data_IF_790344442177
#
_entry.id   IF_790344442177
#
_cell.length_a   1.000
_cell.length_b   1.000
_cell.length_c   1.000
_cell.angle_alpha   90.00
_cell.angle_beta   90.00
_cell.angle_gamma   90.00
#
_symmetry.space_group_name_H-M   'P 1'
#
loop_
_entity.id
_entity.type
_entity.pdbx_description
1 polymer ?
#
# COMPACT_ATOMS: atom_id res chain seq x y z
N UNK A 1 -7.66 -17.76 6.63
CA UNK A 1 -8.73 -16.93 7.43
C UNK A 1 -8.84 -15.54 7.53
N UNK A 2 -10.05 -14.91 7.13
CA UNK A 2 -10.04 -13.40 7.03
C UNK A 2 -10.62 -12.77 8.57
N UNK A 3 -9.73 -12.56 9.43
CA UNK A 3 -10.06 -11.63 10.20
C UNK A 3 -10.04 -10.26 10.04
N UNK A 4 -11.31 -9.51 10.31
CA UNK A 4 -11.68 -8.59 9.74
C UNK A 4 -11.35 -7.36 10.67
N UNK A 5 -10.22 -7.18 11.71
CA UNK A 5 -9.85 -6.31 11.93
C UNK A 5 -8.58 -5.52 11.92
N UNK A 6 -9.48 -4.12 11.90
CA UNK A 6 -8.27 -3.19 11.39
C UNK A 6 -7.04 -2.67 12.55
N UNK A 7 -7.39 -3.11 13.77
CA UNK A 7 -6.61 -3.00 14.78
C UNK A 7 -7.11 -3.40 16.06
N UNK A 8 -6.37 -4.37 17.15
CA UNK A 8 -6.66 -4.72 18.17
C UNK A 8 -5.90 -3.62 19.44
N UNK A 9 -6.26 -3.50 20.75
CA UNK A 9 -5.92 -3.25 22.01
C UNK A 9 -6.32 -4.02 22.75
N UNK A 10 -5.07 -4.42 23.79
CA UNK A 10 -4.96 -5.60 24.52
C UNK A 10 -4.30 -4.34 25.96
N UNK A 11 -5.17 -4.08 26.95
CA UNK A 11 -4.80 -3.40 28.32
C UNK A 11 -4.57 -4.47 29.39
N UNK A 12 -3.36 -3.87 29.77
CA UNK A 12 -2.68 -4.35 30.43
C UNK A 12 -2.95 -3.95 32.38
N UNK A 13 -3.65 -4.71 32.75
CA UNK A 13 -3.59 -3.75 34.40
C UNK A 13 -2.01 -4.43 35.19
N UNK A 14 -1.09 -3.43 35.31
CA UNK A 14 -0.09 -3.77 36.29
C UNK A 14 -0.39 -3.43 37.81
N UNK A 15 -0.88 -4.59 38.80
CA UNK A 15 -1.08 -4.35 39.92
C UNK A 15 -2.19 -4.33 41.00
N UNK A 16 -2.79 -5.27 41.37
CA UNK A 16 -3.78 -5.20 42.67
C UNK A 16 -4.00 -3.49 43.29
N UNK A 17 -2.74 -3.44 43.78
CA UNK A 17 -2.46 -2.63 44.30
C UNK A 17 -3.20 -0.86 44.11
N UNK A 18 -4.11 -0.78 45.05
CA UNK A 18 -5.11 0.26 44.87
C UNK A 18 -4.16 1.85 44.67
N UNK A 19 -2.91 2.05 44.86
CA UNK A 19 -2.10 3.04 44.93
C UNK A 19 -1.83 3.90 43.34
N UNK A 20 -1.52 2.97 42.50
CA UNK A 20 -0.79 3.08 41.18
C UNK A 20 -1.11 2.51 40.13
N UNK A 21 -2.83 2.34 39.73
CA UNK A 21 -2.79 1.54 38.58
C UNK A 21 -2.43 1.92 37.40
N UNK A 22 -0.90 1.60 36.54
CA UNK A 22 -0.13 2.34 35.60
C UNK A 22 -1.53 1.33 34.45
N UNK A 23 -1.98 1.61 33.55
CA UNK A 23 -2.94 0.61 32.72
C UNK A 23 -2.12 1.01 31.66
N UNK A 24 -1.38 -0.36 31.33
CA UNK A 24 -0.75 -0.17 30.32
C UNK A 24 -1.84 -0.44 28.66
N UNK A 25 -1.45 -0.09 27.57
CA UNK A 25 -2.23 -0.06 26.71
C UNK A 25 -1.37 -0.33 25.19
N UNK A 26 -1.49 -1.60 25.12
CA UNK A 26 -0.49 -2.30 23.89
C UNK A 26 -1.64 -2.35 22.25
N UNK A 27 -1.54 -1.28 21.56
CA UNK A 27 -2.37 -1.41 20.32
C UNK A 27 -1.25 -2.22 19.29
N UNK A 28 -2.00 -3.19 18.60
CA UNK A 28 -1.59 -3.88 17.38
C UNK A 28 -2.26 -2.95 16.07
N UNK A 29 -1.98 -2.82 15.27
CA UNK A 29 -1.60 -2.09 14.09
C UNK A 29 -1.01 -2.89 12.58
N UNK A 30 -2.07 -3.15 11.90
CA UNK A 30 -1.81 -3.61 10.65
C UNK A 30 -0.83 -2.83 9.57
N UNK A 31 0.22 -2.99 9.18
CA UNK A 31 1.47 -1.77 9.02
C UNK A 31 1.15 -2.21 6.95
N UNK A 32 0.57 -2.60 6.73
CA UNK A 32 -0.09 -3.13 5.09
C UNK A 32 -1.07 -2.26 4.60
N UNK A 33 -2.17 -1.52 6.07
CA UNK A 33 -3.07 -0.87 6.20
C UNK A 33 -2.43 0.75 5.83
N UNK A 34 -0.88 0.74 5.62
CA UNK A 34 -0.36 2.14 5.74
C UNK A 34 0.60 2.17 4.54
N UNK A 35 1.51 0.88 4.24
CA UNK A 35 2.36 0.34 3.20
C UNK A 35 1.81 -0.37 2.58
N UNK A 36 0.91 -0.47 1.56
CA UNK A 36 0.54 -1.35 0.64
C UNK A 36 0.99 -2.67 -0.49
N UNK A 37 2.60 -2.51 0.41
CA UNK A 37 3.51 -3.24 -0.52
C UNK A 37 4.02 -4.47 0.07
N UNK A 38 4.94 -5.36 -0.63
CA UNK A 38 5.11 -6.85 -0.15
C UNK A 38 6.92 -5.94 0.68
N UNK A 39 7.03 -6.56 2.08
CA UNK A 39 8.34 -5.74 2.45
C UNK A 39 9.38 -6.42 2.02
N UNK A 40 9.94 -7.10 0.91
CA UNK A 40 11.02 -6.88 -0.37
C UNK A 40 10.91 -5.89 -0.99
N UNK A 41 9.80 -5.25 -1.46
CA UNK A 41 9.39 -4.27 -2.28
C UNK A 41 9.83 -2.75 -1.29
N UNK A 42 9.21 -2.64 -0.40
CA UNK A 42 9.62 -1.67 0.50
C UNK A 42 10.84 -1.42 1.29
N UNK A 43 11.58 -2.23 1.30
CA UNK A 43 13.00 -2.43 2.08
C UNK A 43 13.81 -2.10 0.59
N UNK A 44 13.66 -2.29 -0.52
CA UNK A 44 14.42 -2.18 -1.59
C UNK A 44 14.53 -0.32 -1.97
N UNK A 45 13.33 0.31 -1.59
CA UNK A 45 13.54 1.93 -1.65
C UNK A 45 14.37 2.46 -0.25
N UNK A 46 14.42 1.11 0.81
CA UNK A 46 15.50 2.06 1.92
C UNK A 46 16.97 2.21 1.44
N UNK A 47 17.35 3.26 1.13
CA UNK A 47 19.32 3.11 1.26
C UNK A 47 19.73 2.78 2.63
N UNK A 48 20.72 1.84 2.39
CA UNK A 48 21.30 1.64 3.67
C UNK A 48 21.50 2.45 4.99
N UNK A 49 22.04 3.62 4.64
CA UNK A 49 22.06 4.69 5.70
C UNK A 49 20.68 4.85 5.96
N UNK A 50 19.44 3.94 6.13
CA UNK A 50 18.08 4.35 6.33
C UNK A 50 17.58 2.63 7.30
N UNK A 51 18.48 1.63 7.37
CA UNK A 51 18.97 0.98 7.90
C UNK A 51 18.93 0.70 9.13
N UNK A 52 19.35 1.53 10.15
CA UNK A 52 19.34 1.86 11.16
C UNK A 52 19.09 1.15 12.12
N UNK A 53 18.02 0.45 12.35
CA UNK A 53 17.80 -0.53 13.74
C UNK A 53 18.27 -2.15 13.59
N UNK A 54 18.32 -2.56 11.71
CA UNK A 54 19.21 -3.50 11.38
C UNK A 54 20.12 -3.31 10.95
N UNK A 55 21.19 -2.04 11.26
CA UNK A 55 22.67 -2.12 11.36
C UNK A 55 23.05 -2.03 12.71
N UNK A 56 22.17 -1.36 13.78
CA UNK A 56 22.50 -1.65 15.29
C UNK A 56 22.39 -3.26 15.37
N UNK A 57 21.43 -4.07 14.95
CA UNK A 57 21.71 -5.08 15.69
C UNK A 57 22.42 -5.69 14.73
N UNK A 58 23.00 -6.12 13.97
CA UNK A 58 24.06 -6.59 13.14
C UNK A 58 25.48 -5.84 12.92
N UNK A 59 25.54 -5.02 14.02
CA UNK A 59 26.72 -4.10 14.09
C UNK A 59 28.06 -4.84 13.89
N UNK A 60 27.98 -6.70 14.05
CA UNK A 60 29.09 -7.16 14.27
C UNK A 60 29.55 -7.88 13.15
N UNK A 61 28.65 -7.49 12.20
CA UNK A 61 28.59 -8.12 10.81
C UNK A 61 29.87 -7.70 9.69
N UNK A 62 30.52 -8.44 9.02
CA UNK A 62 31.50 -7.69 7.90
C UNK A 62 30.28 -6.75 7.15
N UNK A 63 30.65 -5.88 5.96
CA UNK A 63 29.85 -5.10 5.42
C UNK A 63 28.89 -6.02 4.13
N UNK A 64 29.79 -7.29 3.65
CA UNK A 64 29.67 -8.21 2.37
C UNK A 64 28.10 -8.96 3.20
N UNK A 65 28.44 -9.63 4.62
CA UNK A 65 27.38 -10.53 5.21
C UNK A 65 26.47 -9.49 5.44
N UNK A 66 26.29 -8.15 5.86
CA UNK A 66 25.16 -7.39 6.35
C UNK A 66 24.33 -6.95 4.95
N UNK A 67 24.98 -6.82 4.21
CA UNK A 67 24.60 -6.68 3.03
C UNK A 67 23.56 -8.02 2.14
N UNK A 68 23.80 -8.88 2.87
CA UNK A 68 22.65 -10.24 2.58
C UNK A 68 21.53 -10.23 3.43
N UNK A 69 21.31 -9.11 4.40
CA UNK A 69 20.54 -8.94 5.49
C UNK A 69 19.67 -7.83 5.25
N UNK A 70 19.81 -7.02 3.74
CA UNK A 70 19.23 -5.75 3.69
C UNK A 70 18.21 -5.99 2.45
N UNK A 71 17.95 -7.48 2.06
CA UNK A 71 16.36 -7.93 1.49
C UNK A 71 15.67 -8.90 2.02
N UNK A 72 14.78 -9.14 1.34
CA UNK A 72 13.85 -9.54 1.97
C UNK A 72 14.56 -11.54 1.69
N UNK A 73 14.26 -12.80 2.89
CA UNK A 73 15.48 -13.66 2.52
C UNK A 73 14.13 -14.87 1.53
N UNK A 74 13.95 -15.90 1.53
CA UNK A 74 13.62 -16.61 1.53
C UNK A 74 12.94 -17.64 2.49
N UNK A 75 11.50 -19.01 2.18
CA UNK A 75 11.49 -19.55 3.88
C UNK A 75 10.74 -20.82 2.87
N UNK A 76 10.85 -22.24 3.28
CA UNK A 76 10.24 -22.75 2.91
C UNK A 76 8.66 -23.41 3.71
N UNK A 77 7.52 -22.52 3.38
CA UNK A 77 6.55 -22.12 4.15
C UNK A 77 6.06 -23.93 3.94
N UNK A 78 5.80 -24.33 3.14
CA UNK A 78 5.13 -25.61 2.81
C UNK A 78 6.09 -26.61 2.95
N UNK A 79 7.42 -26.56 3.60
CA UNK A 79 8.02 -28.09 3.69
C UNK A 79 8.25 -28.05 5.07
N UNK A 80 7.79 -26.69 6.01
CA UNK A 80 8.21 -26.54 7.52
C UNK A 80 6.53 -27.05 8.09
N UNK A 81 5.90 -27.83 7.73
CA UNK A 81 4.45 -28.64 7.84
C UNK A 81 4.68 -29.07 9.82
N UNK A 82 5.83 -29.62 10.44
CA UNK A 82 6.00 -29.84 11.91
C UNK A 82 7.11 -29.23 12.02
N UNK A 83 7.39 -29.45 13.87
CA UNK A 83 8.17 -28.54 14.45
C UNK A 83 9.49 -29.62 14.25
N UNK A 84 9.59 -31.17 14.06
CA UNK A 84 10.52 -31.84 13.69
C UNK A 84 11.58 -31.12 12.54
N UNK A 85 10.71 -30.79 11.52
CA UNK A 85 11.44 -30.31 10.49
C UNK A 85 12.42 -29.37 10.84
N UNK A 86 12.34 -28.22 11.41
CA UNK A 86 13.25 -27.24 12.23
C UNK A 86 14.41 -27.90 12.53
N UNK A 87 14.44 -29.24 12.90
CA UNK A 87 15.98 -29.85 13.49
C UNK A 87 16.38 -30.15 12.00
N UNK A 88 16.32 -30.25 10.17
CA UNK A 88 16.85 -30.84 9.75
C UNK A 88 18.22 -29.90 9.22
N UNK A 89 19.42 -30.40 9.32
CA UNK A 89 20.72 -29.78 8.94
C UNK A 89 21.36 -29.67 7.35
N UNK A 90 20.29 -29.65 7.06
CA UNK A 90 20.32 -29.22 5.68
C UNK A 90 19.29 -28.04 4.97
N UNK A 91 19.71 -27.11 4.18
CA UNK A 91 18.49 -26.23 3.38
C UNK A 91 17.85 -27.16 2.42
N UNK A 92 16.62 -27.47 2.54
CA UNK A 92 15.61 -28.21 1.95
C UNK A 92 15.90 -27.75 -0.12
N UNK A 93 15.78 -28.54 -0.89
CA UNK A 93 16.36 -28.70 -2.02
C UNK A 93 15.01 -27.23 -2.64
N UNK A 94 15.77 -26.76 -4.10
CA UNK A 94 14.50 -25.34 -4.29
C UNK A 94 12.87 -26.01 -4.37
N UNK A 95 12.81 -26.63 -4.78
CA UNK A 95 11.69 -27.58 -4.84
C UNK A 95 10.78 -27.32 -4.11
N UNK A 96 10.82 -27.43 -2.62
CA UNK A 96 10.39 -27.85 -1.51
C UNK A 96 10.05 -25.94 -0.88
N UNK A 97 10.51 -25.41 -1.60
CA UNK A 97 10.02 -23.31 -1.41
C UNK A 97 8.89 -23.26 -2.30
N UNK A 98 8.51 -24.15 -2.87
CA UNK A 98 6.31 -24.10 -3.65
C UNK A 98 5.75 -23.47 -2.43
N UNK A 99 5.79 -22.23 -3.07
CA UNK A 99 4.27 -21.72 -2.60
C UNK A 99 2.92 -21.79 -3.58
N UNK A 100 1.97 -22.23 -2.33
CA UNK A 100 0.94 -22.76 -2.46
C UNK A 100 -0.70 -20.89 -2.82
N UNK A 101 0.57 -19.84 -2.55
CA UNK A 101 -0.01 -18.60 -2.19
C UNK A 101 0.13 -18.30 -4.37
N UNK A 102 1.18 -18.42 -4.56
CA UNK A 102 1.32 -18.25 -5.79
C UNK A 102 1.74 -19.12 -7.05
N UNK A 103 1.61 -20.24 -6.11
CA UNK A 103 1.30 -21.51 -7.43
C UNK A 103 3.03 -21.71 -8.06
N UNK A 104 3.72 -20.91 -7.65
CA UNK A 104 5.19 -20.98 -8.36
C UNK A 104 6.30 -21.44 -6.94
N UNK A 105 7.46 -21.84 -7.59
CA UNK A 105 8.57 -22.16 -6.94
C UNK A 105 9.47 -20.73 -6.60
N UNK A 106 10.39 -20.91 -5.80
CA UNK A 106 11.54 -19.60 -5.99
C UNK A 106 12.40 -19.00 -6.53
N UNK A 107 12.24 -18.27 -7.47
CA UNK A 107 13.35 -17.85 -8.27
C UNK A 107 14.64 -18.22 -7.86
N UNK A 108 15.63 -19.23 -9.05
CA UNK A 108 16.87 -19.83 -9.07
C UNK A 108 17.97 -18.79 -7.87
N UNK A 109 18.04 -17.11 -8.66
CA UNK A 109 18.94 -16.14 -7.86
C UNK A 109 18.29 -15.91 -6.43
N UNK A 110 17.00 -16.18 -6.10
CA UNK A 110 16.40 -16.01 -4.51
C UNK A 110 16.99 -17.45 -4.01
N UNK A 111 16.82 -18.79 -4.35
CA UNK A 111 17.57 -19.97 -4.09
C UNK A 111 18.73 -19.80 -3.71
N UNK A 112 19.32 -19.24 -4.44
CA UNK A 112 20.74 -19.11 -4.36
C UNK A 112 21.08 -18.34 -3.40
N UNK A 113 20.74 -16.98 -2.99
CA UNK A 113 20.90 -15.99 -2.03
C UNK A 113 20.60 -16.71 -0.52
N UNK A 114 19.27 -17.59 -0.91
CA UNK A 114 19.29 -18.72 0.31
C UNK A 114 20.65 -19.76 0.98
N UNK A 115 20.94 -20.27 -0.02
CA UNK A 115 22.13 -21.11 -0.01
C UNK A 115 23.58 -20.26 0.63
N UNK A 116 23.82 -19.00 -0.36
CA UNK A 116 24.51 -18.15 0.35
C UNK A 116 24.22 -17.77 1.88
N UNK A 117 23.28 -17.12 2.22
CA UNK A 117 22.98 -16.90 3.78
C UNK A 117 23.50 -17.90 4.74
N UNK A 118 22.73 -19.08 4.44
CA UNK A 118 23.35 -20.67 4.98
C UNK A 118 25.18 -21.03 5.01
N UNK A 119 25.50 -20.65 4.25
CA UNK A 119 26.76 -21.27 4.35
C UNK A 119 27.91 -19.83 5.11
N UNK A 120 27.32 -18.03 5.05
CA UNK A 120 28.10 -17.16 5.18
C UNK A 120 27.67 -16.95 6.95
N UNK A 121 26.68 -17.73 7.24
CA UNK A 121 26.24 -17.26 8.80
C UNK A 121 26.00 -18.60 9.00
N UNK A 122 27.01 -19.81 8.97
CA UNK A 122 27.13 -20.73 9.19
C UNK A 122 26.20 -21.59 10.13
N UNK A 123 24.69 -21.59 9.47
CA UNK A 123 23.60 -22.05 9.47
C UNK A 123 23.63 -23.68 9.52
N UNK A 124 23.21 -23.80 10.89
CA UNK A 124 23.17 -25.56 10.99
C UNK A 124 22.04 -26.47 11.09
N UNK A 125 21.21 -26.03 10.86
CA UNK A 125 19.81 -26.13 11.35
C UNK A 125 18.84 -25.62 10.68
N UNK A 126 18.08 -25.88 10.20
CA UNK A 126 16.32 -25.31 9.62
C UNK A 126 15.54 -24.23 10.94
N UNK A 127 15.94 -24.56 11.87
CA UNK A 127 15.50 -23.62 12.86
C UNK A 127 16.16 -22.35 13.17
N UNK A 128 17.71 -22.54 13.17
CA UNK A 128 18.71 -21.12 13.06
C UNK A 128 18.25 -20.30 11.39
N UNK A 129 18.12 -20.86 10.53
CA UNK A 129 17.63 -20.10 9.34
C UNK A 129 16.13 -19.75 9.76
N UNK A 130 15.73 -20.15 10.15
CA UNK A 130 14.15 -19.51 11.04
C UNK A 130 14.51 -18.43 11.55
N UNK A 131 14.88 -18.93 12.81
CA UNK A 131 14.97 -17.43 13.56
C UNK A 131 16.43 -16.14 12.69
N UNK A 132 17.09 -16.01 12.08
CA UNK A 132 17.43 -15.45 11.06
C UNK A 132 16.67 -14.63 10.18
N UNK A 133 15.98 -15.68 9.51
CA UNK A 133 14.99 -15.07 8.60
C UNK A 133 13.91 -14.19 9.17
N UNK A 134 13.01 -14.65 10.57
CA UNK A 134 12.24 -13.97 10.82
C UNK A 134 12.43 -12.66 11.18
N UNK A 135 13.92 -12.74 12.33
CA UNK A 135 14.89 -11.36 13.04
C UNK A 135 14.94 -10.35 11.79
N UNK A 136 15.28 -10.66 10.68
CA UNK A 136 15.82 -9.94 9.47
C UNK A 136 14.43 -9.16 9.14
N UNK A 137 13.17 -9.91 8.72
CA UNK A 137 12.10 -9.31 8.36
C UNK A 137 11.61 -8.48 9.47
N UNK A 138 11.27 -8.79 10.48
CA UNK A 138 10.79 -7.83 11.75
C UNK A 138 11.77 -6.72 11.92
N UNK A 139 12.92 -6.94 11.54
CA UNK A 139 13.66 -5.61 11.88
C UNK A 139 13.63 -4.47 10.44
N UNK A 140 13.49 -5.28 9.21
CA UNK A 140 13.69 -4.33 8.10
C UNK A 140 11.98 -3.85 7.91
N UNK A 141 10.85 -4.64 8.02
CA UNK A 141 9.71 -3.52 8.62
C UNK A 141 9.83 -2.79 9.53
N UNK A 142 10.71 -2.57 10.56
CA UNK A 142 10.61 -1.94 11.61
C UNK A 142 11.45 -0.82 11.00
N UNK A 143 12.56 -0.88 10.47
CA UNK A 143 12.82 0.34 9.48
C UNK A 143 12.27 1.20 8.27
N UNK A 144 11.82 -0.04 7.88
CA UNK A 144 10.66 0.46 6.58
C UNK A 144 9.41 1.41 7.44
N UNK A 145 9.13 1.13 8.33
CA UNK A 145 8.28 1.79 8.96
C UNK A 145 8.19 2.91 10.01
N UNK A 146 9.60 2.97 11.08
CA UNK A 146 10.57 4.16 11.43
C UNK A 146 10.78 5.08 10.22
N UNK A 147 11.47 4.56 9.00
CA UNK A 147 11.20 5.87 7.81
C UNK A 147 10.16 7.15 7.34
N UNK A 148 8.80 6.04 7.21
CA UNK A 148 7.97 6.47 6.57
C UNK A 148 7.36 6.83 8.11
N UNK A 149 7.50 7.21 9.09
CA UNK A 149 6.99 7.78 10.95
C UNK A 149 7.55 9.06 10.08
N UNK A 150 9.24 9.18 10.41
CA UNK A 150 10.12 10.03 10.42
C UNK A 150 9.52 11.37 8.87
N UNK A 151 9.02 10.71 7.92
CA UNK A 151 8.71 11.07 6.67
C UNK A 151 7.49 11.97 6.70
N UNK A 152 6.33 11.31 7.65
CA UNK A 152 5.24 12.29 7.79
C UNK A 152 5.38 13.10 8.77
N UNK A 153 5.93 12.70 9.85
CA UNK A 153 5.73 13.65 11.23
C UNK A 153 7.27 15.01 10.36
N UNK A 154 7.89 14.53 9.43
CA UNK A 154 8.56 16.30 9.00
C UNK A 154 7.28 16.73 7.90
N UNK A 155 7.36 15.96 7.21
CA UNK A 155 6.33 16.76 5.99
C UNK A 155 4.84 17.60 6.26
N UNK A 156 3.93 16.24 7.55
CA UNK A 156 2.75 16.98 7.81
C UNK A 156 2.48 17.44 9.10
N UNK A 157 3.51 17.15 10.31
CA UNK A 157 3.65 16.73 11.52
C UNK A 157 2.84 16.31 12.12
N UNK A 158 2.40 15.49 12.09
CA UNK A 158 1.71 14.28 12.37
C UNK A 158 2.04 12.75 12.36
N UNK A 159 2.02 12.05 13.50
CA UNK A 159 2.60 10.70 13.74
C UNK A 159 1.99 9.80 12.81
N UNK A 160 2.13 9.02 11.47
CA UNK A 160 1.20 7.73 11.31
C UNK A 160 0.99 6.49 12.84
N UNK A 161 1.61 6.00 13.28
CA UNK A 161 1.47 5.68 14.41
C UNK A 161 0.59 5.57 15.58
N UNK A 162 -0.38 7.08 15.28
CA UNK A 162 -1.69 7.31 16.11
C UNK A 162 -2.62 6.71 15.58
N UNK A 163 -2.45 6.38 14.10
CA UNK A 163 -4.00 6.36 13.16
C UNK A 163 -3.80 5.06 12.95
N UNK A 164 -5.33 4.09 12.55
CA UNK A 164 -5.47 2.83 11.93
C UNK A 164 -5.23 2.81 10.55
N UNK A 165 -5.00 3.05 9.68
CA UNK A 165 -4.89 3.39 8.05
C UNK A 165 -4.44 4.92 7.36
N UNK A 166 -3.64 4.38 6.66
CA UNK A 166 -2.98 5.58 5.78
C UNK A 166 -4.47 6.70 5.33
N UNK A 167 -5.40 6.47 4.97
CA UNK A 167 -6.67 7.24 4.61
C UNK A 167 -7.07 7.99 5.53
N UNK A 168 -6.94 7.83 6.64
CA UNK A 168 -7.44 8.20 8.48
C UNK A 168 -6.23 9.45 8.60
N UNK A 169 -5.10 9.15 8.34
CA UNK A 169 -3.98 9.90 8.43
C UNK A 169 -4.21 11.10 7.43
N UNK A 170 -4.20 10.38 6.11
CA UNK A 170 -4.23 11.39 5.48
C UNK A 170 -5.04 12.27 5.41
N UNK A 171 -6.33 11.86 5.62
CA UNK A 171 -7.81 12.82 6.04
C UNK A 171 -7.15 14.57 7.05
N UNK A 172 -6.81 13.71 8.42
CA UNK A 172 -6.22 15.10 9.09
C UNK A 172 -5.11 15.63 8.57
N UNK A 173 -4.24 15.25 7.50
CA UNK A 173 -3.29 16.07 7.13
C UNK A 173 -3.79 16.87 6.36
N UNK A 174 -5.16 16.53 5.80
CA UNK A 174 -5.82 17.59 4.76
C UNK A 174 -6.39 18.45 5.00
N UNK A 175 -6.96 17.95 6.76
CA UNK A 175 -7.66 19.47 7.12
C UNK A 175 -6.39 20.02 8.17
N UNK A 176 -5.67 19.50 8.48
CA UNK A 176 -4.77 20.63 9.35
C UNK A 176 -3.95 21.25 8.85
N UNK A 177 -3.45 20.99 7.24
CA UNK A 177 -2.83 21.80 6.23
C UNK A 177 -4.25 22.82 5.40
N UNK A 178 -5.37 22.73 5.13
CA UNK A 178 -6.05 23.42 4.39
C UNK A 178 -7.18 23.86 5.73
N UNK A 179 -7.36 23.71 6.84
CA UNK A 179 -7.99 24.03 7.92
C UNK A 179 -9.46 24.75 7.14
N UNK A 180 -10.16 23.73 6.60
CA UNK A 180 -11.28 23.98 5.70
C UNK A 180 -12.05 23.64 7.07
N UNK A 181 -13.51 23.84 7.01
CA UNK A 181 -14.60 23.10 8.14
C UNK A 181 -15.61 22.51 6.48
N UNK A 182 -15.68 21.05 6.39
CA UNK A 182 -16.87 20.82 6.04
C UNK A 182 -18.07 20.59 6.28
N UNK A 183 -19.24 20.82 5.81
CA UNK A 183 -20.51 20.91 6.53
C UNK A 183 -21.15 19.39 5.99
N UNK A 184 -21.53 18.87 6.70
CA UNK A 184 -21.90 17.73 7.36
C UNK A 184 -23.56 17.90 6.34
N UNK A 185 -23.60 16.64 6.02
CA UNK A 185 -24.84 16.00 5.05
C UNK A 185 -25.73 15.55 6.30
N UNK A 186 -26.80 16.18 6.33
CA UNK A 186 -27.84 16.14 7.49
C UNK A 186 -29.24 15.53 7.35
N UNK A 187 -29.00 15.66 5.73
CA UNK A 187 -30.60 14.98 4.90
C UNK A 187 -30.71 14.21 4.08
N UNK A 188 -31.00 12.85 4.25
CA UNK A 188 -30.62 11.77 4.00
C UNK A 188 -30.71 11.33 2.66
N UNK A 189 -31.37 12.02 2.16
CA UNK A 189 -32.25 11.92 0.45
C UNK A 189 -31.08 13.02 -0.30
N UNK A 190 -30.58 13.80 0.30
CA UNK A 190 -29.60 14.55 -0.33
C UNK A 190 -27.85 13.22 0.00
N UNK A 191 -28.06 12.87 1.08
CA UNK A 191 -26.69 11.62 0.91
C UNK A 191 -27.05 10.89 0.10
N UNK A 192 -28.54 10.20 0.15
CA UNK A 192 -28.86 8.84 -1.20
C UNK A 192 -28.53 9.33 -2.21
N UNK A 193 -28.97 10.96 -2.65
CA UNK A 193 -28.90 11.49 -3.79
C UNK A 193 -27.69 11.40 -4.32
N UNK A 194 -26.40 11.79 -3.38
CA UNK A 194 -24.54 11.86 -3.55
C UNK A 194 -24.14 10.40 -4.31
N UNK A 195 -24.47 9.63 -3.46
CA UNK A 195 -23.80 7.96 -2.94
C UNK A 195 -24.59 7.55 -4.52
N UNK A 196 -25.80 7.68 -4.85
CA UNK A 196 -26.57 7.14 -5.77
C UNK A 196 -25.56 7.48 -7.26
N UNK A 197 -24.91 9.00 -7.19
CA UNK A 197 -24.28 9.56 -7.98
C UNK A 197 -22.94 8.93 -8.51
N UNK A 198 -22.43 7.96 -7.24
CA UNK A 198 -20.36 8.02 -7.38
C UNK A 198 -20.57 7.20 -8.38
N UNK A 199 -19.73 7.30 -9.09
CA UNK A 199 -18.88 6.34 -9.95
C UNK A 199 -17.56 6.05 -9.86
N UNK A 200 -16.85 5.02 -10.12
CA UNK A 200 -15.56 4.89 -10.23
C UNK A 200 -15.08 5.13 -11.60
N UNK A 201 -13.76 5.10 -11.61
CA UNK A 201 -12.74 5.18 -12.99
C UNK A 201 -13.51 4.71 -14.05
N UNK A 202 -13.52 5.91 -15.31
CA UNK A 202 -14.09 5.33 -16.88
C UNK A 202 -13.10 3.88 -17.28
N UNK A 203 -13.75 3.26 -17.41
CA UNK A 203 -13.06 2.17 -18.41
C UNK A 203 -14.27 1.53 -19.41
N UNK A 204 -13.36 1.74 -20.99
CA UNK A 204 -14.36 1.46 -22.19
C UNK A 204 -13.11 1.16 -23.13
N UNK A 205 -13.47 -0.20 -23.78
CA UNK A 205 -13.26 -0.46 -24.97
C UNK A 205 -14.14 -0.60 -25.92
N UNK A 206 -13.75 0.43 -26.81
CA UNK A 206 -13.83 1.48 -28.08
C UNK A 206 -13.84 -0.13 -29.42
N UNK A 207 -12.87 -0.54 -29.00
CA UNK A 207 -12.15 -1.63 -30.35
C UNK A 207 -11.82 -2.34 -29.71
N UNK A 208 -12.40 -3.59 -30.19
CA UNK A 208 -12.09 -5.12 -29.17
C UNK A 208 -10.68 -5.48 -29.25
N UNK A 209 -10.07 -5.19 -30.77
CA UNK A 209 -8.37 -5.37 -31.17
C UNK A 209 -8.10 -4.65 -32.19
N UNK A 210 -6.65 -3.84 -31.42
CA UNK A 210 -6.24 -3.59 -32.62
C UNK A 210 -3.98 -3.70 -32.74
N UNK A 211 -4.09 -3.93 -33.95
CA UNK A 211 -2.89 -4.28 -34.15
C UNK A 211 -1.93 -3.55 -35.23
N UNK A 212 -0.91 -2.74 -34.78
CA UNK A 212 -0.11 -1.84 -35.49
C UNK A 212 0.57 -2.94 -36.74
N UNK A 213 1.36 -2.03 -37.11
CA UNK A 213 2.19 -2.42 -38.30
C UNK A 213 3.36 -1.60 -38.34
N UNK A 214 3.81 -1.85 -36.76
CA UNK A 214 5.24 -1.08 -36.87
C UNK A 214 6.31 -1.98 -37.51
N UNK A 215 7.13 -0.67 -37.90
CA UNK A 215 8.54 -1.31 -38.97
C UNK A 215 9.37 -1.93 -38.10
N UNK A 216 9.42 -1.65 -36.31
CA UNK A 216 10.62 -1.98 -35.58
C UNK A 216 10.02 -3.53 -34.66
N UNK A 217 9.00 -3.80 -35.14
CA UNK A 217 8.71 -4.67 -34.81
C UNK A 217 8.99 -6.06 -35.65
N UNK A 218 8.91 -7.43 -34.74
CA UNK A 218 9.09 -8.64 -36.07
C UNK A 218 8.13 -9.46 -36.74
N UNK A 219 7.26 -8.81 -36.24
CA UNK A 219 5.57 -8.94 -37.15
C UNK A 219 5.52 -7.88 -38.04
N UNK A 220 6.19 -7.22 -38.53
CA UNK A 220 5.94 -6.55 -39.72
C UNK A 220 5.88 -7.11 -41.09
N UNK A 221 4.49 -6.57 -41.62
CA UNK A 221 4.64 -6.40 -42.81
C UNK A 221 5.04 -5.40 -44.11
N UNK A 222 6.07 -5.27 -44.70
CA UNK A 222 5.94 -4.06 -45.67
C UNK A 222 5.59 -4.24 -46.91
N UNK A 223 4.37 -5.08 -46.97
CA UNK A 223 3.33 -4.71 -48.14
C UNK A 223 1.91 -4.04 -47.67
N UNK A 224 2.16 -3.59 -46.11
CA UNK A 224 1.18 -2.28 -46.07
C UNK A 224 1.64 -1.11 -45.28
N UNK A 225 1.07 0.02 -45.10
CA UNK A 225 1.29 1.13 -43.90
C UNK A 225 2.10 0.99 -43.13
N UNK A 226 2.48 1.15 -42.61
CA UNK A 226 3.27 1.36 -41.24
C UNK A 226 2.53 2.27 -40.18
N UNK A 227 2.21 1.63 -38.86
CA UNK A 227 1.16 2.26 -38.26
C UNK A 227 2.06 1.93 -36.84
N UNK A 228 1.14 2.59 -35.48
CA UNK A 228 1.64 2.19 -34.34
C UNK A 228 0.26 2.59 -33.28
N UNK A 229 1.05 2.01 -32.15
CA UNK A 229 -0.21 2.47 -31.27
C UNK A 229 0.58 2.97 -30.10
N UNK A 230 -0.71 4.88 -29.75
CA UNK A 230 -0.28 5.25 -28.84
C UNK A 230 -0.28 5.34 -27.54
N UNK A 231 0.53 5.11 -26.70
CA UNK A 231 0.20 5.04 -24.91
C UNK A 231 -0.29 6.44 -24.17
N UNK A 232 -1.32 6.69 -23.61
CA UNK A 232 -1.28 8.55 -23.39
C UNK A 232 -1.62 7.86 -21.67
N UNK A 233 -1.05 8.50 -20.75
CA UNK A 233 -1.41 8.17 -19.44
C UNK A 233 -1.01 9.78 -18.58
N UNK A 234 -2.18 10.07 -17.56
CA UNK A 234 -2.37 11.36 -16.93
C UNK A 234 -1.42 10.93 -15.78
N UNK A 235 -0.24 11.77 -15.37
CA UNK A 235 0.18 11.84 -14.42
C UNK A 235 -0.95 12.54 -13.32
N UNK A 236 -0.81 11.84 -11.98
CA UNK A 236 -1.96 11.98 -10.99
C UNK A 236 -3.16 12.61 -11.49
N UNK A 237 -3.56 12.11 -12.09
CA UNK A 237 -5.84 12.59 -12.69
C UNK A 237 -5.86 12.87 -11.42
N UNK A 238 -6.00 12.28 -10.22
CA UNK A 238 -6.99 12.38 -9.35
C UNK A 238 -6.67 14.03 -8.48
N UNK A 239 -5.33 13.71 -8.14
CA UNK A 239 -4.59 14.84 -7.26
C UNK A 239 -4.97 16.58 -8.25
N UNK A 240 -4.96 15.91 -9.47
CA UNK A 240 -5.00 17.66 -10.32
C UNK A 240 -6.49 17.75 -10.26
N UNK A 241 -7.33 16.93 -10.45
CA UNK A 241 -8.82 17.50 -10.26
C UNK A 241 -9.50 17.49 -8.82
N UNK A 242 -8.36 17.48 -7.96
CA UNK A 242 -8.65 17.80 -6.41
C UNK A 242 -8.14 19.53 -6.18
N UNK A 243 -7.25 19.39 -7.23
CA UNK A 243 -6.84 21.02 -7.09
C UNK A 243 -7.97 21.84 -8.16
N UNK A 244 -9.20 21.25 -8.14
CA UNK A 244 -10.04 22.11 -8.97
C UNK A 244 -10.73 22.75 -7.77
N UNK A 245 -12.27 23.62 -8.36
CA UNK A 245 -12.87 23.89 -7.79
C UNK A 245 -14.09 22.45 -6.68
N UNK A 246 -13.79 22.72 -5.61
CA UNK A 246 -14.77 21.37 -5.09
C UNK A 246 -16.04 21.77 -3.74
N UNK A 247 -16.97 21.11 -3.87
CA UNK A 247 -18.20 21.20 -3.40
C UNK A 247 -17.15 20.78 -1.63
N UNK A 248 -18.20 21.86 -0.65
CA UNK A 248 -17.91 21.70 0.74
C UNK A 248 -18.51 22.54 1.78
N UNK A 249 -19.18 22.81 1.70
CA UNK A 249 -20.25 23.30 2.58
C UNK A 249 -21.72 24.19 1.02
N UNK A 250 -22.77 24.61 2.25
CA UNK A 250 -23.91 25.53 1.98
C UNK A 250 -24.53 24.90 0.80
N UNK A 251 -24.79 23.64 1.47
CA UNK A 251 -25.65 22.25 0.98
C UNK A 251 -26.72 22.30 0.71
N UNK A 252 -27.63 22.39 -0.69
CA UNK A 252 -29.52 22.64 -0.47
C UNK A 252 -29.86 22.10 -1.26
N UNK A 253 -31.29 22.03 -1.54
CA UNK A 253 -31.92 21.57 -2.67
C UNK A 253 -32.30 22.93 -3.18
N UNK A 254 -32.63 22.93 -4.34
CA UNK A 254 -33.07 24.00 -5.67
C UNK A 254 -34.84 23.90 -5.80
N UNK A 255 -35.47 24.72 -5.14
CA UNK A 255 -36.86 24.67 -5.33
C UNK A 255 -37.58 24.74 -6.70
N UNK A 256 -36.70 25.21 -7.48
CA UNK A 256 -37.26 25.53 -8.50
C UNK A 256 -36.07 25.66 -9.80
N UNK A 257 -36.55 24.10 -10.87
CA UNK A 257 -35.55 23.84 -11.85
C UNK A 257 -35.89 24.22 -13.09
N UNK A 258 -37.48 24.95 -13.51
CA UNK A 258 -37.75 24.92 -14.26
C UNK A 258 -37.32 25.85 -15.94
N UNK A 259 -36.01 26.32 -14.77
CA UNK A 259 -35.67 27.43 -15.84
C UNK A 259 -34.46 27.43 -15.72
N UNK A 260 -33.71 26.60 -15.36
CA UNK A 260 -32.43 25.46 -15.07
C UNK A 260 -31.21 25.64 -16.38
N UNK A 261 -30.61 26.65 -16.73
CA UNK A 261 -29.83 27.17 -17.88
C UNK A 261 -28.64 26.37 -17.66
N UNK A 262 -27.67 24.83 -17.74
CA UNK A 262 -26.40 24.49 -17.30
C UNK A 262 -25.03 25.44 -17.61
N UNK A 263 -25.62 25.81 -19.52
CA UNK A 263 -24.99 26.57 -20.36
C UNK A 263 -24.32 27.82 -19.46
N UNK A 264 -24.99 28.09 -19.03
CA UNK A 264 -25.26 29.44 -18.77
C UNK A 264 -24.13 29.89 -17.40
N UNK A 265 -23.56 28.71 -16.64
CA UNK A 265 -22.64 28.76 -15.87
C UNK A 265 -21.53 28.30 -15.79
N UNK A 266 -20.65 29.53 -15.59
CA UNK A 266 -19.22 29.32 -15.31
C UNK A 266 -18.70 28.31 -14.88
N UNK A 267 -17.76 27.87 -15.54
CA UNK A 267 -16.51 26.30 -15.05
C UNK A 267 -16.30 27.29 -13.36
N UNK A 268 -16.08 28.16 -13.08
CA UNK A 268 -15.43 28.34 -11.99
C UNK A 268 -16.41 29.46 -11.13
N UNK A 269 -17.49 28.91 -10.92
CA UNK A 269 -18.80 29.56 -10.29
C UNK A 269 -18.21 28.98 -9.42
N UNK A 270 -18.46 30.15 -8.12
CA UNK A 270 -18.72 29.86 -6.72
C UNK A 270 -19.59 28.77 -6.38
N UNK A 271 -20.63 29.29 -7.10
CA UNK A 271 -21.92 27.92 -6.70
C UNK A 271 -21.88 26.77 -7.93
N UNK A 272 -21.41 25.70 -7.07
CA UNK A 272 -21.74 24.42 -8.04
C UNK A 272 -23.08 23.77 -8.03
N UNK A 273 -23.12 23.10 -8.91
CA UNK A 273 -24.76 22.21 -8.89
C UNK A 273 -24.15 20.43 -9.28
N UNK A 274 -25.35 19.80 -8.56
CA UNK A 274 -25.02 18.47 -8.93
C UNK A 274 -27.18 17.80 -9.60
N UNK A 275 -26.90 17.50 -10.63
CA UNK A 275 -27.85 17.62 -11.45
C UNK A 275 -28.28 15.55 -11.81
N UNK A 276 -29.80 15.96 -11.57
CA UNK A 276 -30.29 14.65 -12.41
C UNK A 276 -30.93 14.56 -13.41
N UNK A 277 -30.93 14.47 -14.33
CA UNK A 277 -31.29 14.65 -15.92
C UNK A 277 -31.06 13.27 -16.75
N UNK A 278 -32.32 13.83 -17.72
CA UNK A 278 -32.22 12.87 -19.08
C UNK A 278 -31.63 13.24 -20.11
N UNK A 279 -30.76 12.18 -20.68
CA UNK A 279 -29.66 12.68 -22.28
C UNK A 279 -29.94 11.89 -23.13
N UNK A 280 -29.97 12.39 -24.25
CA UNK A 280 -30.06 12.14 -25.30
C UNK A 280 -28.58 11.65 -25.74
N UNK A 281 -28.17 10.57 -25.93
CA UNK A 281 -26.76 10.37 -26.54
C UNK A 281 -26.75 10.65 -28.30
N UNK A 282 -25.64 11.29 -28.61
CA UNK A 282 -25.87 11.13 -30.17
C UNK A 282 -25.47 10.16 -30.69
#
# INVERSE_FOLDING_TARGET
MKEKYISFTKHVNESDDKKWRNHVQLRFIDSYKFLSSSLDKLSSYLNKDKLKIVQSEFAYLSNEDFELLTRKGVFPYEYVDCVEKLADTCLPPRESFYSSLTGETVSESDYAHAENAWQRFAIRTLSEYSDLYLKTDVLLLADVFENFRDSCIKSYGLDPAYYYTLPGFTWDAMLKHTRVNFELLTDIDMVMFIERGIRGGLSQCSHRYAQANNKYMQSYDPSKPSSYLMYFDVNNLYGWAMCQPLPYADFRWVDDTSNFDVNAIAPNSPKGYVLEVDLEYP
#
